data_IF_465188053788
#
_entry.id   IF_465188053788
#
_cell.length_a   1.000
_cell.length_b   1.000
_cell.length_c   1.000
_cell.angle_alpha   90.00
_cell.angle_beta   90.00
_cell.angle_gamma   90.00
#
_symmetry.space_group_name_H-M   'P 1'
#
loop_
_entity.id
_entity.type
_entity.pdbx_description
1 polymer ?
#
# COMPACT_ATOMS: atom_id res chain seq x y z
N UNK A 1 10.27 -4.02 -2.35
CA UNK A 1 8.93 -3.28 -1.24
C UNK A 1 9.49 -1.74 -1.60
N UNK A 2 10.33 -1.40 -1.00
CA UNK A 2 11.02 -0.06 -0.74
C UNK A 2 11.11 0.78 -2.72
N UNK A 3 12.29 -0.17 -3.41
CA UNK A 3 12.11 -0.16 -4.98
C UNK A 3 10.49 0.54 -5.24
N UNK A 4 9.54 -0.29 -5.19
CA UNK A 4 7.96 0.22 -5.92
C UNK A 4 7.60 1.57 -5.50
N UNK A 5 8.75 2.40 -4.35
CA UNK A 5 7.93 3.61 -4.09
C UNK A 5 8.24 4.66 -4.63
N UNK A 6 10.18 4.29 -5.39
CA UNK A 6 10.53 5.13 -5.92
C UNK A 6 9.94 6.16 -6.97
N UNK A 7 10.38 7.15 -7.58
CA UNK A 7 9.88 8.18 -8.12
C UNK A 7 10.24 7.87 -9.69
N UNK A 8 11.07 6.95 -9.69
CA UNK A 8 11.39 6.63 -11.23
C UNK A 8 12.29 5.08 -10.84
N UNK A 9 11.95 3.94 -12.23
CA UNK A 9 12.12 2.47 -11.85
C UNK A 9 11.98 2.14 -13.17
N UNK A 10 13.22 1.40 -13.23
CA UNK A 10 13.69 0.78 -14.86
C UNK A 10 12.67 -0.58 -15.00
N UNK A 11 12.35 -0.84 -15.96
CA UNK A 11 11.49 -2.04 -16.05
C UNK A 11 12.35 -2.91 -15.71
N UNK A 12 13.85 -3.19 -16.57
CA UNK A 12 13.82 -4.19 -15.57
C UNK A 12 14.57 -4.72 -14.26
N UNK A 13 14.08 -3.47 -13.32
CA UNK A 13 14.36 -3.82 -11.90
C UNK A 13 13.16 -4.28 -11.40
N UNK A 14 11.96 -4.41 -12.15
CA UNK A 14 10.63 -4.82 -12.09
C UNK A 14 10.54 -6.32 -11.92
N UNK A 15 10.98 -7.37 -12.79
CA UNK A 15 11.38 -8.56 -13.18
C UNK A 15 12.32 -8.87 -11.74
N UNK A 16 13.17 -8.61 -11.32
CA UNK A 16 14.19 -8.89 -10.21
C UNK A 16 13.40 -8.69 -8.93
N UNK A 17 12.35 -7.85 -8.85
CA UNK A 17 11.48 -7.33 -7.29
C UNK A 17 10.61 -8.33 -7.40
N UNK A 18 9.90 -8.87 -8.62
CA UNK A 18 8.82 -9.96 -8.37
C UNK A 18 9.52 -11.27 -8.42
N UNK A 19 10.60 -11.08 -9.26
CA UNK A 19 11.41 -12.53 -8.14
C UNK A 19 11.45 -12.64 -6.65
N UNK A 20 12.37 -12.00 -6.13
CA UNK A 20 12.12 -11.44 -4.54
C UNK A 20 10.81 -11.71 -3.74
N UNK A 21 9.99 -10.82 -4.42
CA UNK A 21 8.47 -11.09 -3.77
C UNK A 21 7.85 -12.70 -3.93
N UNK A 22 8.13 -13.20 -4.85
CA UNK A 22 7.91 -14.08 -5.22
C UNK A 22 8.36 -15.49 -4.40
N UNK A 23 9.98 -15.54 -4.55
CA UNK A 23 10.61 -16.16 -3.02
C UNK A 23 9.85 -16.07 -1.44
N UNK A 24 9.47 -14.75 -1.51
CA UNK A 24 8.99 -14.55 -0.44
C UNK A 24 7.85 -15.46 0.31
N UNK A 25 6.62 -14.52 -0.95
CA UNK A 25 5.62 -15.47 -0.72
C UNK A 25 5.51 -17.19 -0.77
N UNK A 26 6.61 -17.92 -1.91
CA UNK A 26 6.59 -19.08 -1.36
C UNK A 26 7.37 -19.80 0.05
N UNK A 27 8.11 -19.12 0.61
CA UNK A 27 8.36 -19.27 1.75
C UNK A 27 7.76 -18.47 2.55
N UNK A 28 6.52 -18.16 2.97
CA UNK A 28 5.53 -17.43 4.39
C UNK A 28 5.33 -19.07 4.95
N UNK A 29 4.49 -20.08 4.08
CA UNK A 29 4.36 -21.32 5.44
C UNK A 29 4.91 -21.73 5.57
N UNK A 30 5.99 -21.31 5.13
CA UNK A 30 7.50 -22.55 6.17
C UNK A 30 7.95 -21.91 7.28
N UNK A 31 8.25 -20.55 7.12
CA UNK A 31 8.90 -19.41 7.83
C UNK A 31 7.76 -19.20 9.20
N UNK A 32 6.29 -19.20 8.46
CA UNK A 32 5.56 -17.68 9.46
C UNK A 32 3.84 -18.91 9.58
N UNK A 33 4.39 -20.23 9.76
CA UNK A 33 2.93 -20.79 9.39
C UNK A 33 2.02 -20.72 8.34
N UNK A 34 0.91 -21.99 7.74
CA UNK A 34 0.13 -22.00 6.72
C UNK A 34 -0.87 -20.42 6.97
N UNK A 35 -1.26 -20.61 8.40
CA UNK A 35 -2.57 -19.55 8.64
C UNK A 35 -2.00 -18.17 8.22
N UNK A 36 -0.52 -17.58 8.07
CA UNK A 36 -0.49 -16.41 7.35
C UNK A 36 -0.55 -16.06 6.13
N UNK A 37 -1.02 -17.16 5.03
CA UNK A 37 -1.41 -17.22 3.99
C UNK A 37 -2.46 -16.55 3.83
N UNK A 38 -2.64 -15.03 3.81
CA UNK A 38 -3.93 -14.68 4.26
C UNK A 38 -4.05 -14.09 2.70
N UNK A 39 -5.36 -12.70 2.62
CA UNK A 39 -5.53 -12.09 1.40
C UNK A 39 -4.30 -10.79 1.23
N UNK A 40 -3.67 -10.51 2.49
CA UNK A 40 -3.04 -9.37 2.37
C UNK A 40 -1.50 -10.42 1.77
N UNK A 41 -1.19 -11.42 2.52
CA UNK A 41 0.42 -11.66 1.70
C UNK A 41 0.15 -12.38 0.32
N UNK A 42 -1.15 -12.72 -0.21
CA UNK A 42 -1.32 -12.91 -1.36
C UNK A 42 -0.88 -11.81 -2.48
N UNK A 43 -1.51 -10.71 -1.97
CA UNK A 43 -1.71 -9.20 -2.29
C UNK A 43 -0.21 -8.96 -3.15
N UNK A 44 0.73 -9.52 -2.16
CA UNK A 44 2.21 -9.10 -2.58
C UNK A 44 2.41 -9.35 -3.90
N UNK A 45 1.91 -10.40 -4.27
CA UNK A 45 2.67 -10.96 -5.58
C UNK A 45 2.00 -10.04 -6.96
N UNK A 46 1.41 -9.26 -6.49
CA UNK A 46 0.35 -8.34 -7.60
C UNK A 46 0.86 -7.29 -7.34
N UNK A 47 1.61 -6.82 -6.63
CA UNK A 47 2.64 -5.48 -6.80
C UNK A 47 3.29 -5.06 -7.93
N UNK A 48 4.33 -5.19 -8.21
CA UNK A 48 5.10 -5.30 -9.54
C UNK A 48 4.24 -5.10 -10.80
N UNK A 49 3.30 -6.01 -10.67
CA UNK A 49 1.96 -6.00 -11.85
C UNK A 49 1.42 -4.72 -12.29
N UNK A 50 1.33 -4.02 -10.77
CA UNK A 50 0.23 -2.58 -10.35
C UNK A 50 1.33 -2.24 -11.03
N UNK A 51 2.97 -1.77 -10.79
CA UNK A 51 3.67 -1.14 -10.62
C UNK A 51 3.57 -0.41 -12.40
N UNK A 52 4.15 -1.61 -13.30
CA UNK A 52 3.80 -2.01 -14.58
C UNK A 52 3.05 -1.58 -15.06
N UNK A 53 1.73 -1.37 -14.52
CA UNK A 53 0.29 -0.49 -15.27
C UNK A 53 0.23 1.04 -14.87
N UNK A 54 0.41 1.08 -13.59
CA UNK A 54 -0.02 2.48 -12.61
C UNK A 54 0.77 3.03 -12.31
N UNK A 55 2.08 2.91 -12.06
CA UNK A 55 3.50 3.54 -11.51
C UNK A 55 3.92 3.23 -10.39
N UNK A 56 4.81 4.17 -10.06
CA UNK A 56 5.28 3.96 -8.04
C UNK A 56 4.33 3.58 -7.19
N UNK A 57 3.75 2.64 -6.72
CA UNK A 57 2.85 2.61 -5.76
C UNK A 57 2.28 3.69 -4.80
N UNK A 58 3.05 4.46 -4.71
CA UNK A 58 2.65 5.37 -3.55
C UNK A 58 0.94 6.44 -4.76
N UNK A 59 1.32 6.14 -6.25
CA UNK A 59 -0.05 7.09 -6.75
C UNK A 59 -1.44 6.33 -6.85
N UNK A 60 -1.58 4.97 -6.54
CA UNK A 60 -2.47 4.30 -6.47
C UNK A 60 -2.58 3.98 -5.03
N UNK A 61 -1.86 4.50 -3.94
CA UNK A 61 -2.02 4.30 -2.68
C UNK A 61 -3.44 4.86 -1.98
N UNK A 62 -4.00 4.36 -0.96
CA UNK A 62 -4.88 5.09 -0.25
C UNK A 62 -4.85 5.97 0.72
N UNK A 63 -3.40 6.44 0.97
CA UNK A 63 -2.74 6.88 2.36
C UNK A 63 -3.36 8.70 2.19
N UNK A 64 -3.02 9.16 0.62
CA UNK A 64 -3.85 10.38 0.47
C UNK A 64 -5.20 10.44 0.93
N UNK A 65 -6.21 9.72 0.48
CA UNK A 65 -7.62 9.65 0.80
C UNK A 65 -7.79 9.40 2.26
N UNK A 66 -6.77 8.60 3.23
CA UNK A 66 -6.74 8.80 4.25
C UNK A 66 -6.51 10.14 5.42
N UNK A 67 -5.17 10.48 4.80
CA UNK A 67 -5.02 12.02 5.10
C UNK A 67 -6.25 13.29 5.08
N UNK A 68 -6.97 12.82 3.76
CA UNK A 68 -8.16 13.58 4.13
C UNK A 68 -9.23 13.29 4.65
N UNK A 69 -9.62 12.06 5.36
CA UNK A 69 -10.58 11.55 6.40
C UNK A 69 -10.18 12.25 7.54
N UNK A 70 -8.98 12.59 8.09
CA UNK A 70 -8.51 13.36 9.54
C UNK A 70 -8.57 14.82 9.57
N UNK A 71 -8.51 15.66 8.12
CA UNK A 71 -9.03 16.84 7.67
C UNK A 71 -10.41 16.94 7.85
N UNK A 72 -11.05 16.42 7.47
CA UNK A 72 -12.75 16.26 7.56
C UNK A 72 -13.21 15.94 9.03
N UNK A 73 -12.50 15.02 9.72
CA UNK A 73 -12.98 15.22 11.07
C UNK A 73 -12.71 15.85 12.06
N UNK A 74 -11.46 16.76 11.59
CA UNK A 74 -11.44 18.07 12.39
C UNK A 74 -12.51 18.77 11.73
N UNK A 75 -12.61 19.29 10.73
CA UNK A 75 -13.71 20.25 10.26
C UNK A 75 -15.06 19.89 10.54
N UNK A 76 -15.48 18.80 10.84
CA UNK A 76 -16.60 18.62 11.63
C UNK A 76 -16.92 18.83 13.35
N UNK A 77 -15.42 18.36 14.29
CA UNK A 77 -15.41 18.76 15.34
C UNK A 77 -15.51 20.05 15.35
N UNK A 78 -14.64 20.63 14.67
CA UNK A 78 -14.72 22.43 14.53
C UNK A 78 -16.33 23.11 14.44
N UNK A 79 -17.00 22.43 13.45
CA UNK A 79 -17.91 22.72 13.15
C UNK A 79 -19.19 22.55 14.34
N UNK A 80 -19.00 21.24 15.24
CA UNK A 80 -19.70 21.27 16.63
C UNK A 80 -19.16 22.21 17.71
N UNK A 81 -18.13 22.68 17.96
CA UNK A 81 -17.92 23.62 18.71
C UNK A 81 -18.18 24.81 18.40
N UNK A 82 -18.78 25.54 17.02
CA UNK A 82 -19.28 26.57 16.66
C UNK A 82 -20.51 26.58 16.66
N UNK A 83 -21.40 25.46 16.71
CA UNK A 83 -22.93 25.30 17.09
C UNK A 83 -23.38 25.41 17.98
N UNK A 84 -22.49 25.78 19.27
CA UNK A 84 -22.51 26.08 21.22
C UNK A 84 -22.27 27.10 21.38
N UNK A 85 -21.55 27.58 20.40
CA UNK A 85 -21.39 29.14 20.76
C UNK A 85 -22.45 30.39 20.19
N UNK A 86 -23.76 29.47 19.85
CA UNK A 86 -24.86 30.62 20.46
C UNK A 86 -26.42 30.26 21.07
#
# INVERSE_FOLDING_TARGET
>A
MHRLLSTAILVNELDEIQEQIMLFYDLVPELYDSSLCTANVHSLCHLVPLVHYWGPLWTVSAFGFENINDILKAFLHLNRFRKLAY
#
